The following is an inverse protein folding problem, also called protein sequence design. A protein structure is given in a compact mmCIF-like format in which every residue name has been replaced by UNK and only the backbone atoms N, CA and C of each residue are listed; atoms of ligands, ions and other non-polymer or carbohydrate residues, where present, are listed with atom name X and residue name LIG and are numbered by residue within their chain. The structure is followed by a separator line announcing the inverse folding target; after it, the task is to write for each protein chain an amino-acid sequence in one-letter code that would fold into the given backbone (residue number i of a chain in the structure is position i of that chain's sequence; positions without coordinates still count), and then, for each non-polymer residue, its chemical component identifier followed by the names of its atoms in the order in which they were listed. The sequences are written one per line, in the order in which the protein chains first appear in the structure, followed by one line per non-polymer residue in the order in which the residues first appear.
data_IF_982863016123
#
_entry.id   IF_982863016123
#
_cell.length_a   1.000
_cell.length_b   1.000
_cell.length_c   1.000
_cell.angle_alpha   90.00
_cell.angle_beta   90.00
_cell.angle_gamma   90.00
#
_symmetry.space_group_name_H-M   'P 1'
#
loop_
_entity.id
_entity.type
_entity.pdbx_description
1 polymer ?
#
# COMPACT_ATOMS: atom_id res chain seq x y z
N UNK A 1 27.38 -2.50 11.50
CA UNK A 1 27.95 -3.12 9.82
C UNK A 1 27.85 -4.05 9.27
N UNK A 2 27.64 -5.26 9.53
CA UNK A 2 27.42 -6.58 8.42
C UNK A 2 25.76 -6.75 8.54
N UNK A 3 25.13 -6.27 9.71
CA UNK A 3 23.46 -6.06 9.44
C UNK A 3 22.95 -5.25 8.44
N UNK A 4 23.92 -4.11 8.45
CA UNK A 4 23.28 -3.01 7.74
C UNK A 4 23.30 -2.89 6.35
N UNK A 5 24.47 -3.81 5.76
CA UNK A 5 24.76 -4.23 3.94
C UNK A 5 23.42 -4.90 3.80
N UNK A 6 23.43 -6.11 4.60
CA UNK A 6 22.28 -6.76 3.96
C UNK A 6 20.95 -6.25 3.96
N UNK A 7 20.50 -5.29 4.89
CA UNK A 7 19.21 -4.70 4.80
C UNK A 7 19.34 -4.09 3.51
N UNK A 8 20.48 -2.42 3.46
CA UNK A 8 20.57 -1.92 2.34
C UNK A 8 20.39 -2.97 1.40
N UNK A 9 20.93 -3.66 0.70
CA UNK A 9 20.84 -4.86 -0.51
C UNK A 9 19.21 -4.80 -0.42
N UNK A 10 18.98 -5.55 0.35
CA UNK A 10 17.57 -6.08 0.27
C UNK A 10 16.81 -5.35 -0.11
N UNK A 11 16.71 -3.69 0.17
CA UNK A 11 16.00 -2.76 -0.32
C UNK A 11 15.82 -2.38 -1.60
N UNK A 12 17.56 -2.51 -1.56
CA UNK A 12 17.62 -2.11 -3.00
C UNK A 12 17.47 -3.03 -4.59
N UNK A 13 17.64 -3.91 -3.60
CA UNK A 13 16.75 -5.50 -4.70
C UNK A 13 15.12 -5.29 -5.04
N UNK A 14 14.83 -4.63 -3.79
CA UNK A 14 13.24 -4.54 -3.65
C UNK A 14 12.98 -3.26 -4.46
N UNK A 15 13.51 -2.31 -4.52
CA UNK A 15 13.32 -1.17 -5.55
C UNK A 15 13.21 -1.35 -6.89
N UNK A 16 14.55 -2.23 -7.23
CA UNK A 16 14.81 -2.38 -8.69
C UNK A 16 13.95 -3.63 -9.48
N UNK A 17 13.52 -4.23 -8.45
CA UNK A 17 12.35 -5.08 -8.80
C UNK A 17 11.45 -4.70 -9.24
N UNK A 18 10.31 -3.69 -8.24
CA UNK A 18 9.27 -3.25 -8.35
C UNK A 18 9.20 -2.74 -9.42
N UNK A 19 10.40 -1.63 -10.58
CA UNK A 19 10.31 -1.12 -11.37
C UNK A 19 10.00 -2.19 -13.04
N UNK A 20 10.24 -3.04 -12.67
CA UNK A 20 10.12 -4.41 -13.76
C UNK A 20 8.53 -4.78 -13.43
N UNK A 21 7.39 -4.75 -14.23
CA UNK A 21 6.58 -5.62 -14.64
C UNK A 21 6.45 -6.82 -14.57
N UNK A 22 5.67 -7.33 -13.64
CA UNK A 22 5.67 -8.54 -13.57
C UNK A 22 6.45 -9.55 -12.36
N UNK A 23 8.21 -8.89 -12.56
CA UNK A 23 8.72 -8.96 -11.48
C UNK A 23 8.11 -8.42 -10.22
N UNK A 24 7.90 -7.38 -10.09
CA UNK A 24 7.28 -6.47 -8.87
C UNK A 24 6.03 -7.54 -8.14
N UNK A 25 5.18 -8.28 -8.88
CA UNK A 25 4.90 -9.20 -7.76
C UNK A 25 6.29 -9.96 -6.58
N UNK A 26 6.94 -10.14 -7.07
CA UNK A 26 8.28 -10.69 -5.74
C UNK A 26 8.33 -9.99 -4.80
N UNK A 27 8.36 -8.33 -5.53
CA UNK A 27 8.16 -7.09 -4.46
C UNK A 27 7.18 -6.65 -3.51
N UNK A 28 5.75 -7.09 -4.24
CA UNK A 28 4.59 -7.28 -3.52
C UNK A 28 4.49 -8.43 -2.42
N UNK A 29 5.25 -9.61 -2.71
CA UNK A 29 5.30 -10.62 -1.66
C UNK A 29 6.13 -10.24 -0.80
N UNK A 30 7.15 -9.93 -1.04
CA UNK A 30 8.44 -9.22 0.13
C UNK A 30 7.80 -8.33 0.86
N UNK A 31 6.34 -7.38 0.90
CA UNK A 31 6.00 -6.47 1.29
C UNK A 31 4.47 -7.38 2.16
N UNK A 32 3.93 -7.99 1.76
CA UNK A 32 2.72 -8.93 2.16
C UNK A 32 3.80 -9.75 3.50
N UNK A 33 4.80 -10.42 3.15
CA UNK A 33 5.82 -10.91 4.38
C UNK A 33 6.36 -10.12 5.10
N UNK A 34 6.38 -8.61 5.28
CA UNK A 34 6.83 -7.92 6.39
C UNK A 34 5.39 -7.61 7.37
N UNK A 35 4.33 -7.06 6.74
CA UNK A 35 2.80 -6.73 6.99
C UNK A 35 2.87 -8.43 7.95
N UNK A 36 2.85 -9.57 7.27
CA UNK A 36 2.42 -10.58 8.42
C UNK A 36 3.41 -10.82 9.46
N UNK A 37 4.59 -10.78 9.28
CA UNK A 37 5.49 -10.55 10.46
C UNK A 37 5.09 -9.73 11.27
N UNK A 38 4.63 -8.26 10.87
CA UNK A 38 4.28 -7.43 11.81
C UNK A 38 2.72 -7.48 12.40
N UNK A 39 1.73 -8.12 11.94
CA UNK A 39 0.94 -8.85 12.24
C UNK A 39 1.00 -9.49 13.47
N UNK A 40 1.94 -10.95 13.18
CA UNK A 40 2.17 -11.75 14.60
C UNK A 40 2.79 -11.09 15.37
N UNK A 41 3.14 -10.06 15.58
CA UNK A 41 3.77 -9.18 16.78
C UNK A 41 5.35 -10.03 16.72
N UNK A 42 5.92 -10.49 15.71
CA UNK A 42 6.64 -11.44 15.62
C UNK A 42 8.23 -10.31 15.38
N UNK A 43 9.39 -10.70 15.72
CA UNK A 43 10.82 -9.66 15.63
C UNK A 43 10.55 -9.45 14.25
N UNK A 44 10.39 -8.00 13.68
CA UNK A 44 10.72 -7.59 12.09
C UNK A 44 12.35 -8.21 11.67
N UNK A 45 12.18 -8.86 10.88
CA UNK A 45 12.95 -9.25 10.51
C UNK A 45 12.92 -9.30 8.74
N UNK A 46 13.76 -8.33 7.77
CA UNK A 46 13.73 -8.57 6.64
C UNK A 46 13.67 -10.13 5.74
N UNK A 47 12.69 -10.12 4.97
CA UNK A 47 12.20 -11.62 4.34
C UNK A 47 13.47 -11.69 3.25
N UNK A 48 13.93 -13.35 3.22
CA UNK A 48 15.14 -13.58 2.18
C UNK A 48 14.72 -13.31 0.82
N UNK A 49 15.02 -12.92 -0.43
CA UNK A 49 14.34 -12.79 -1.59
C UNK A 49 14.87 -14.33 -2.24
N UNK A 50 15.63 -15.79 -1.15
CA UNK A 50 15.85 -16.77 -2.37
C UNK A 50 14.74 -17.84 -2.47
N UNK A 51 13.08 -17.33 -1.24
CA UNK A 51 11.88 -18.07 -0.80
C UNK A 51 10.84 -17.22 -2.38
N UNK A 52 11.35 -17.87 -3.70
CA UNK A 52 10.37 -16.88 -4.66
C UNK A 52 9.72 -17.66 -4.89
N UNK A 53 9.28 -19.21 -4.85
CA UNK A 53 7.74 -19.60 -4.70
C UNK A 53 6.70 -18.94 -3.79
N UNK A 54 7.06 -18.77 -2.63
CA UNK A 54 6.47 -18.12 -1.21
C UNK A 54 6.37 -16.95 -1.90
N UNK A 55 7.24 -15.80 -1.79
CA UNK A 55 6.99 -14.46 -2.45
C UNK A 55 6.19 -14.40 -3.68
N UNK A 56 5.53 -15.20 -3.99
CA UNK A 56 5.39 -15.05 -5.66
C UNK A 56 3.60 -15.20 -5.46
N UNK A 57 2.89 -16.48 -4.36
CA UNK A 57 1.83 -16.28 -3.67
C UNK A 57 1.44 -15.46 -3.18
N UNK A 58 2.53 -14.56 -2.16
CA UNK A 58 2.09 -13.65 -1.21
C UNK A 58 2.08 -12.66 -2.29
N UNK A 59 2.83 -12.41 -3.11
CA UNK A 59 2.56 -10.86 -3.90
C UNK A 59 1.56 -11.26 -4.92
N UNK A 60 0.88 -11.88 -5.42
CA UNK A 60 -0.36 -12.23 -5.81
C UNK A 60 -1.37 -11.56 -4.29
N UNK A 61 -1.48 -12.34 -3.42
CA UNK A 61 -2.36 -11.99 -2.11
C UNK A 61 -2.28 -10.59 -1.84
N UNK A 62 -0.92 -9.79 -1.70
CA UNK A 62 -0.92 -8.54 -1.70
C UNK A 62 -1.69 -7.75 -3.04
N UNK A 63 -1.16 -8.44 -4.29
CA UNK A 63 -2.00 -7.82 -5.60
C UNK A 63 -3.73 -7.35 -5.79
N UNK A 64 -3.47 -8.39 -5.14
CA UNK A 64 -5.64 -8.45 -4.53
C UNK A 64 -5.68 -7.23 -4.24
N UNK A 65 -5.66 -7.10 -2.76
CA UNK A 65 -5.90 -6.50 -1.67
C UNK A 65 -5.35 -4.89 -2.59
N UNK A 66 -4.40 -4.92 -2.91
CA UNK A 66 -3.91 -3.67 -3.70
C UNK A 66 -4.38 -3.45 -4.68
N UNK A 67 -4.94 -4.14 -5.65
CA UNK A 67 -5.83 -3.61 -6.00
C UNK A 67 -7.12 -3.47 -5.93
N UNK A 68 -7.72 -4.17 -5.51
CA UNK A 68 -8.97 -3.39 -4.49
C UNK A 68 -9.23 -1.87 -3.52
N UNK A 69 -7.72 -1.82 -2.57
CA UNK A 69 -7.69 -0.29 -2.08
C UNK A 69 -6.90 0.58 -2.35
N UNK A 70 -5.94 0.36 -3.46
CA UNK A 70 -5.13 1.29 -4.12
C UNK A 70 -5.75 1.43 -5.47
N UNK A 71 -5.49 0.47 -6.61
CA UNK A 71 -6.00 0.84 -7.64
C UNK A 71 -7.24 1.17 -8.48
N UNK A 72 -7.86 0.41 -7.57
CA UNK A 72 -9.49 1.06 -8.13
C UNK A 72 -9.67 2.13 -7.47
N UNK A 73 -9.75 2.68 -6.34
CA UNK A 73 -10.10 4.01 -6.01
C UNK A 73 -9.28 5.02 -6.55
N UNK A 74 -8.39 4.92 -6.89
CA UNK A 74 -7.44 5.74 -8.06
C UNK A 74 -8.03 5.82 -9.41
N UNK A 75 -8.27 4.99 -9.94
CA UNK A 75 -9.11 4.43 -11.22
C UNK A 75 -10.29 5.40 -11.55
N UNK A 76 -11.25 5.01 -9.87
CA UNK A 76 -11.88 5.69 -10.37
C UNK A 76 -12.22 7.15 -9.82
N UNK A 77 -11.33 7.74 -9.35
CA UNK A 77 -10.40 9.24 -8.90
C UNK A 77 -10.34 10.09 -10.59
N UNK A 78 -9.72 9.33 -11.03
CA UNK A 78 -9.15 9.39 -12.31
C UNK A 78 -10.38 9.43 -13.72
N UNK A 79 -11.12 8.35 -13.16
CA UNK A 79 -12.34 8.86 -14.59
C UNK A 79 -13.41 9.64 -13.86
N UNK A 80 -13.21 10.05 -12.76
CA UNK A 80 -14.11 11.77 -12.26
C UNK A 80 -13.20 12.60 -12.85
N UNK A 81 -12.19 12.79 -12.92
CA UNK A 81 -11.03 13.53 -13.88
C UNK A 81 -11.89 14.15 -15.24
N UNK A 82 -11.99 12.41 -15.92
CA UNK A 82 -12.12 13.04 -17.10
C UNK A 82 -13.91 13.40 -17.20
N UNK A 83 -14.73 13.03 -16.59
CA UNK A 83 -16.05 12.69 -16.68
C UNK A 83 -16.18 14.46 -16.09
N UNK A 84 -15.52 15.29 -14.89
CA UNK A 84 -15.49 16.42 -14.55
C UNK A 84 -14.85 17.53 -16.08
N UNK A 85 -13.91 17.12 -16.42
CA UNK A 85 -13.35 18.08 -17.59
C UNK A 85 -14.02 17.80 -18.98
N UNK A 86 -14.45 16.42 -19.05
CA UNK A 86 -15.82 16.98 -20.15
C UNK A 86 -16.96 17.73 -20.50
N UNK A 87 -17.42 17.51 -18.88
CA UNK A 87 -19.03 18.07 -18.19
C UNK A 87 -18.57 19.74 -18.25
N UNK A 88 -17.14 20.19 -18.41
CA UNK A 88 -16.72 21.67 -17.90
C UNK A 88 -17.82 22.43 -17.66
N UNK A 89 -18.20 22.96 -16.27
CA UNK A 89 -19.12 23.87 -16.31
C UNK A 89 -18.29 24.72 -16.14
N UNK A 90 -17.57 25.52 -16.55
CA UNK A 90 -16.31 26.58 -16.40
C UNK A 90 -15.52 25.98 -15.06
N UNK A 91 -15.35 24.92 -14.98
CA UNK A 91 -14.46 24.38 -13.35
C UNK A 91 -13.00 24.38 -13.97
N UNK A 92 -12.14 25.16 -13.15
CA UNK A 92 -10.64 25.17 -13.19
C UNK A 92 -10.09 23.65 -13.40
N UNK A 93 -9.45 23.31 -14.33
CA UNK A 93 -8.68 21.87 -14.03
C UNK A 93 -8.22 21.37 -12.93
N UNK A 94 -7.34 22.18 -12.35
CA UNK A 94 -7.09 22.65 -10.84
C UNK A 94 -8.05 21.46 -9.67
N UNK A 95 -8.91 21.82 -10.00
CA UNK A 95 -10.72 21.40 -9.32
C UNK A 95 -10.79 19.65 -9.37
N UNK A 96 -10.99 19.47 -11.01
CA UNK A 96 -10.94 18.63 -11.37
C UNK A 96 -9.67 17.36 -10.56
N UNK A 97 -8.61 17.81 -10.26
CA UNK A 97 -8.05 16.67 -9.79
C UNK A 97 -7.80 16.61 -8.26
N UNK A 98 -8.73 17.08 -7.53
CA UNK A 98 -9.09 16.99 -6.10
C UNK A 98 -9.63 15.11 -5.85
N UNK A 99 -10.73 14.97 -6.81
CA UNK A 99 -11.24 13.13 -6.15
C UNK A 99 -9.61 12.31 -6.56
N UNK A 100 -8.73 12.50 -7.41
CA UNK A 100 -7.73 11.36 -7.38
C UNK A 100 -6.46 11.91 -6.62
N UNK A 101 -6.59 13.05 -6.52
CA UNK A 101 -5.93 13.73 -5.03
C UNK A 101 -6.14 12.91 -3.52
N UNK A 102 -7.33 13.06 -3.39
CA UNK A 102 -7.77 12.72 -2.39
C UNK A 102 -7.75 10.83 -2.63
N UNK A 103 -8.05 10.37 -3.68
CA UNK A 103 -7.81 8.73 -3.59
C UNK A 103 -6.45 8.23 -3.18
N UNK A 104 -5.68 9.22 -3.96
CA UNK A 104 -4.18 9.11 -3.49
C UNK A 104 -3.37 9.56 -1.90
N UNK A 105 -4.50 9.77 -0.80
CA UNK A 105 -3.80 9.76 0.18
C UNK A 105 -4.66 8.95 1.18
N UNK A 106 -5.91 8.74 0.71
CA UNK A 106 -6.82 7.97 1.48
C UNK A 106 -6.50 5.93 1.06
N UNK A 107 -6.07 6.15 -0.22
CA UNK A 107 -5.19 4.42 -0.88
C UNK A 107 -4.44 3.46 0.37
N UNK A 108 -3.26 4.39 0.44
CA UNK A 108 -2.45 3.61 1.46
C UNK A 108 -3.36 3.38 2.68
N UNK A 109 -4.09 4.18 3.48
CA UNK A 109 -4.66 3.59 4.29
C UNK A 109 -5.63 2.32 4.40
N UNK A 110 -6.64 2.60 3.52
CA UNK A 110 -6.66 1.68 3.15
C UNK A 110 -6.88 0.24 2.63
N UNK A 111 -5.43 0.32 2.02
CA UNK A 111 -4.49 -1.03 1.80
C UNK A 111 -4.34 -1.54 2.73
N UNK A 112 -3.56 -1.01 3.86
CA UNK A 112 -3.26 -1.67 4.90
C UNK A 112 -4.47 -2.54 5.59
N UNK A 113 -5.27 -1.44 6.39
CA UNK A 113 -6.56 -2.12 6.57
C UNK A 113 -6.89 -3.14 5.95
N UNK A 114 -7.28 -2.95 4.63
CA UNK A 114 -7.96 -4.21 4.13
C UNK A 114 -6.88 -5.32 4.17
N UNK A 115 -5.31 -5.34 4.27
CA UNK A 115 -4.79 -6.29 4.23
C UNK A 115 -5.24 -6.96 6.07
N UNK A 116 -4.52 -6.00 6.82
CA UNK A 116 -4.70 -6.48 7.61
C UNK A 116 -6.14 -7.41 8.32
N UNK A 117 -7.46 -6.87 7.73
CA UNK A 117 -8.17 -7.62 7.88
C UNK A 117 -8.45 -9.15 6.86
N UNK A 118 -7.60 -8.82 6.01
CA UNK A 118 -7.17 -10.50 5.39
C UNK A 118 -6.22 -11.43 5.92
N UNK A 119 -5.19 -10.45 6.64
CA UNK A 119 -4.22 -11.43 7.59
C UNK A 119 -4.98 -12.19 8.63
N UNK A 120 -6.16 -11.38 9.44
CA UNK A 120 -6.74 -12.02 10.29
C UNK A 120 -7.49 -13.10 10.10
N UNK A 121 -8.46 -12.85 8.92
CA UNK A 121 -9.60 -13.55 8.03
C UNK A 121 -9.25 -14.82 7.49
N UNK A 122 -8.00 -14.72 6.27
CA UNK A 122 -7.89 -15.66 5.26
C UNK A 122 -8.37 -15.98 4.66
N UNK A 123 -9.50 -14.55 4.60
CA UNK A 123 -11.17 -15.02 3.43
C UNK A 123 -11.12 -13.87 2.85
N UNK A 124 -10.73 -14.06 1.66
CA UNK A 124 -11.38 -12.86 0.72
C UNK A 124 -12.50 -12.38 0.94
N UNK A 125 -13.53 -12.86 1.20
CA UNK A 125 -14.79 -12.18 1.54
C UNK A 125 -15.23 -10.80 2.76
N UNK A 126 -14.12 -11.17 3.04
CA UNK A 126 -13.67 -9.78 4.08
C UNK A 126 -13.27 -8.80 3.80
N UNK A 127 -12.06 -9.07 2.40
CA UNK A 127 -12.53 -7.75 1.78
C UNK A 127 -13.43 -6.98 1.10
N UNK A 128 -14.73 -7.18 1.15
CA UNK A 128 -15.84 -6.74 0.75
C UNK A 128 -16.34 -6.36 1.97
N UNK A 129 -16.06 -6.31 3.51
CA UNK A 129 -17.01 -5.82 4.61
C UNK A 129 -16.70 -4.60 4.16
N UNK A 130 -16.91 -3.25 3.32
CA UNK A 130 -16.45 -2.02 3.21
C UNK A 130 -16.60 -1.18 4.74
N UNK A 131 -18.28 -1.64 5.27
CA UNK A 131 -18.70 -1.10 6.41
C UNK A 131 -17.24 -1.03 7.17
N UNK A 132 -16.78 -2.43 7.93
CA UNK A 132 -15.68 -2.77 8.70
C UNK A 132 -14.56 -1.92 8.46
N UNK A 133 -13.60 -2.18 7.42
CA UNK A 133 -13.18 -1.33 6.98
C UNK A 133 -12.61 0.36 7.05
N UNK A 134 -14.24 0.98 6.52
CA UNK A 134 -14.22 2.31 6.90
C UNK A 134 -14.28 2.31 8.18
N UNK A 135 -14.74 1.55 9.00
CA UNK A 135 -14.67 2.39 10.40
C UNK A 135 -13.81 1.87 10.84
N UNK A 136 -12.45 0.74 10.66
CA UNK A 136 -11.10 0.50 11.20
C UNK A 136 -10.43 1.78 10.75
N UNK A 137 -10.31 2.32 9.56
CA UNK A 137 -9.96 3.31 8.79
C UNK A 137 -10.35 4.91 10.02
N UNK A 138 -11.80 4.79 10.15
CA UNK A 138 -12.24 6.03 10.63
C UNK A 138 -11.82 6.01 12.31
N UNK A 139 -11.32 4.68 12.97
CA UNK A 139 -11.18 4.69 13.92
C UNK A 139 -9.70 5.15 14.40
N UNK A 140 -8.25 4.71 13.07
CA UNK A 140 -7.14 4.95 13.25
C UNK A 140 -6.92 6.01 12.69
N UNK A 141 -7.71 6.97 12.28
CA UNK A 141 -7.58 8.34 11.35
C UNK A 141 -6.01 8.80 12.01
N UNK A 142 -6.35 9.31 13.03
CA UNK A 142 -5.17 10.44 13.52
C UNK A 142 -3.54 9.48 13.30
N UNK A 143 -3.56 8.40 13.66
CA UNK A 143 -2.34 7.48 12.91
C UNK A 143 -2.20 7.40 11.94
N UNK A 144 -3.54 6.89 10.91
CA UNK A 144 -3.22 6.60 9.43
C UNK A 144 -2.88 8.21 8.75
N UNK A 145 -3.37 9.22 8.99
CA UNK A 145 -3.54 10.59 8.28
C UNK A 145 -2.30 10.86 7.93
N UNK A 146 -1.17 10.87 8.85
CA UNK A 146 0.38 11.76 8.66
C UNK A 146 1.14 10.49 7.90
N UNK A 147 1.05 9.21 8.22
CA UNK A 147 2.20 8.56 7.24
C UNK A 147 1.69 8.23 5.74
N UNK A 148 -0.01 8.23 5.11
CA UNK A 148 -0.53 8.55 4.23
C UNK A 148 -0.08 9.67 3.80
N UNK A 149 0.24 10.77 4.13
CA UNK A 149 0.22 11.80 3.71
C UNK A 149 1.80 12.21 3.01
N UNK A 150 2.67 11.46 4.27
CA UNK A 150 4.55 11.14 3.64
C UNK A 150 4.31 10.27 2.35
N UNK A 151 2.99 9.18 2.25
CA UNK A 151 3.60 8.23 1.27
C UNK A 151 2.97 9.22 0.19
N UNK A 152 1.68 9.82 -0.10
CA UNK A 152 1.42 11.35 -1.24
C UNK A 152 2.43 11.76 -1.42
N UNK A 153 3.17 12.47 -0.54
CA UNK A 153 4.38 13.52 -0.99
C UNK A 153 5.16 12.49 -2.19
N UNK A 154 5.83 11.27 -1.02
CA UNK A 154 6.73 10.42 -1.42
C UNK A 154 6.62 9.95 -2.80
N UNK A 155 5.31 10.04 -3.39
CA UNK A 155 4.58 9.41 -4.50
C UNK A 155 4.70 10.81 -5.58
N UNK A 156 4.64 12.00 -5.34
CA UNK A 156 4.25 13.19 -5.77
C UNK A 156 6.02 13.71 -6.21
N UNK A 157 6.55 13.81 -4.86
CA UNK A 157 7.87 14.38 -5.48
C UNK A 157 8.96 13.11 -6.18
N UNK A 158 8.90 11.95 -5.75
CA UNK A 158 9.48 10.96 -6.15
C UNK A 158 9.06 9.92 -7.66
N UNK A 159 7.91 10.81 -8.26
CA UNK A 159 7.48 10.37 -9.82
C UNK A 159 8.07 9.36 -10.85
N UNK A 160 9.50 9.72 -10.86
CA UNK A 160 9.99 9.27 -12.00
C UNK A 160 10.55 8.16 -11.53
N UNK A 161 10.61 7.92 -10.41
CA UNK A 161 11.35 6.70 -9.58
C UNK A 161 10.04 5.79 -8.86
N UNK A 162 9.17 5.99 -9.52
CA UNK A 162 7.68 5.28 -8.99
C UNK A 162 7.64 4.04 -8.17
N UNK A 163 9.10 3.15 -8.68
CA UNK A 163 9.35 1.73 -7.91
C UNK A 163 9.78 1.79 -7.15
N UNK A 164 10.96 3.00 -6.37
CA UNK A 164 11.28 3.26 -5.40
C UNK A 164 10.36 3.84 -4.44
N UNK A 165 9.60 4.92 -4.86
CA UNK A 165 8.75 5.56 -3.83
C UNK A 165 7.45 4.56 -3.36
N UNK A 166 6.78 3.52 -4.19
CA UNK A 166 6.22 2.49 -3.83
C UNK A 166 6.32 2.07 -3.30
N UNK A 167 7.49 1.38 -3.67
CA UNK A 167 8.16 0.02 -2.85
C UNK A 167 8.22 0.27 -1.22
N UNK A 168 9.20 1.68 -1.03
CA UNK A 168 10.02 1.86 0.31
C UNK A 168 8.60 2.71 0.91
N UNK A 169 7.60 3.26 -0.06
CA UNK A 169 6.27 4.20 0.77
C UNK A 169 5.80 2.91 1.64
N UNK A 170 5.30 1.37 1.34
CA UNK A 170 4.63 0.64 1.30
C UNK A 170 5.60 0.03 2.60
N UNK A 171 6.65 -0.64 2.31
CA UNK A 171 7.75 -1.17 3.23
C UNK A 171 7.57 -0.63 4.62
N UNK A 172 7.48 1.07 4.96
CA UNK A 172 7.78 1.44 6.12
C UNK A 172 6.04 1.85 6.80
N UNK A 173 5.04 2.12 6.22
CA UNK A 173 3.50 2.39 6.16
C UNK A 173 2.91 0.90 6.79
N UNK A 174 3.29 0.09 6.30
CA UNK A 174 3.35 -1.50 6.36
C UNK A 174 2.74 -1.80 8.28
N UNK A 175 4.54 -2.11 8.22
CA UNK A 175 4.27 -2.33 9.58
C UNK A 175 4.12 -1.78 10.87
N UNK A 176 4.06 -0.33 10.86
CA UNK A 176 3.57 0.94 11.40
C UNK A 176 1.97 0.77 11.92
N UNK A 177 1.20 0.40 10.92
CA UNK A 177 -0.11 0.17 10.64
C UNK A 177 -1.05 -1.72 11.00
N UNK A 178 -0.19 -2.36 10.75
CA UNK A 178 -0.44 -3.62 10.70
C UNK A 178 -0.21 -3.99 12.45
N UNK A 179 1.08 -3.58 12.76
CA UNK A 179 1.17 -3.23 14.72
C UNK A 179 0.26 -2.84 15.53
N UNK A 180 -0.13 -1.14 15.05
CA UNK A 180 -0.84 -0.79 15.34
C UNK A 180 -2.63 -1.20 15.91
N UNK A 181 -3.02 -1.47 14.78
CA UNK A 181 -4.14 -2.33 14.77
C UNK A 181 -4.32 -3.42 15.70
N UNK A 182 -3.33 -3.95 16.00
CA UNK A 182 -3.29 -5.23 16.96
C UNK A 182 -3.36 -4.85 18.53
N UNK A 183 -3.66 -3.31 18.34
CA UNK A 183 -3.11 -3.37 20.07
C UNK A 183 -4.55 -2.84 20.32
N UNK A 184 -5.50 -2.49 19.43
CA UNK A 184 -6.75 -2.03 19.54
C UNK A 184 -8.11 -2.85 19.92
N UNK A 185 -7.74 -4.14 19.96
CA UNK A 185 -8.67 -5.73 20.49
C UNK A 185 -8.32 -5.56 21.78
#
# INVERSE_FOLDING_TARGET
MRRDESFVKKMAIGCGITFVPILNIFAFGFLFQVAKQARRGEKMTVPEWRQWDALFVDGIRFLIVLTAYFVMPLAVGWLLINILSVLSLGIPLNVAYLPFSIALLLAPAFTCVGLTRFLDTDDWLALFEFKEIVSNVVSAREILFVPSLIFAAMQFFLFPLYGISFFLGFLFILPYYTAYISKKR
#
